data_IF_072040388136
#
_entry.id   IF_072040388136
#
_cell.length_a   1.000
_cell.length_b   1.000
_cell.length_c   1.000
_cell.angle_alpha   90.00
_cell.angle_beta   90.00
_cell.angle_gamma   90.00
#
_symmetry.space_group_name_H-M   'P 1'
#
loop_
_entity.id
_entity.type
_entity.pdbx_description
1 polymer ?
#
# COMPACT_ATOMS: atom_id res chain seq x y z
N UNK A 1 7.19 -3.86 -32.52
CA UNK A 1 6.04 -3.68 -32.64
C UNK A 1 5.82 -4.23 -30.89
N UNK A 2 6.16 -5.04 -30.68
CA UNK A 2 6.31 -6.26 -29.52
C UNK A 2 7.02 -5.75 -28.27
N UNK A 3 8.28 -4.71 -27.89
CA UNK A 3 8.97 -4.13 -27.55
C UNK A 3 8.15 -3.04 -26.92
N UNK A 4 7.65 -2.13 -27.85
CA UNK A 4 6.63 -0.83 -27.06
C UNK A 4 5.65 -0.96 -26.02
N UNK A 5 5.19 -2.59 -26.50
CA UNK A 5 3.66 -2.89 -25.73
C UNK A 5 4.47 -3.19 -24.25
N UNK A 6 5.33 -4.01 -24.78
CA UNK A 6 6.02 -4.57 -22.64
C UNK A 6 6.38 -3.29 -22.11
N UNK A 7 7.17 -2.38 -23.07
CA UNK A 7 7.92 -1.36 -22.45
C UNK A 7 6.56 -0.43 -21.71
N UNK A 8 5.80 -0.24 -22.37
CA UNK A 8 4.06 0.31 -21.95
C UNK A 8 3.42 -0.13 -20.86
N UNK A 9 3.53 -1.17 -20.98
CA UNK A 9 2.47 -2.27 -19.85
C UNK A 9 3.71 -2.47 -18.32
N UNK A 10 4.69 -2.44 -18.64
CA UNK A 10 5.68 -2.15 -17.32
C UNK A 10 5.32 -0.98 -16.77
N UNK A 11 5.18 0.40 -17.71
CA UNK A 11 5.33 1.84 -17.05
C UNK A 11 4.25 1.68 -16.38
N UNK A 12 3.04 0.99 -17.17
CA UNK A 12 1.53 0.73 -16.71
C UNK A 12 1.61 0.06 -15.33
N UNK A 13 2.10 -0.54 -15.01
CA UNK A 13 1.97 -1.78 -13.96
C UNK A 13 3.44 -0.78 -12.82
N UNK A 14 4.34 -0.16 -13.01
CA UNK A 14 5.02 0.75 -12.41
C UNK A 14 4.56 2.17 -11.69
N UNK A 15 3.44 2.48 -12.47
CA UNK A 15 2.50 3.38 -12.39
C UNK A 15 1.54 3.13 -11.06
N UNK A 16 0.60 2.15 -11.16
CA UNK A 16 -0.46 1.07 -10.65
C UNK A 16 0.26 -0.08 -9.50
N UNK A 17 1.02 0.84 -8.57
CA UNK A 17 1.35 -0.27 -7.53
C UNK A 17 0.75 -0.36 -6.45
N UNK A 18 -0.41 -0.01 -6.47
CA UNK A 18 -2.08 0.11 -5.58
C UNK A 18 -3.18 -1.39 -6.19
N UNK A 19 -3.10 -0.70 -7.22
CA UNK A 19 -4.11 -1.99 -8.18
C UNK A 19 -3.76 -3.47 -8.22
N UNK A 20 -2.02 -3.52 -7.39
CA UNK A 20 -1.84 -4.81 -8.00
C UNK A 20 -1.25 -5.24 -6.41
N UNK A 21 -1.07 -4.24 -5.39
CA UNK A 21 -1.13 -4.51 -3.77
C UNK A 21 -2.44 -5.25 -3.43
N UNK A 22 -3.33 -4.84 -3.85
CA UNK A 22 -4.82 -5.44 -3.56
C UNK A 22 -4.91 -6.95 -3.72
N UNK A 23 -4.46 -7.32 -4.89
CA UNK A 23 -5.05 -9.05 -5.19
C UNK A 23 -3.64 -9.23 -4.50
N UNK A 24 -2.70 -9.18 -3.97
CA UNK A 24 -1.59 -9.67 -3.39
C UNK A 24 -1.70 -9.97 -2.16
N UNK A 25 -1.80 -9.12 -1.60
CA UNK A 25 -2.59 -8.47 0.24
C UNK A 25 -3.91 -9.68 0.54
N UNK A 26 -4.76 -10.12 -0.85
CA UNK A 26 -5.49 -11.10 -0.66
C UNK A 26 -5.00 -12.52 -0.70
N UNK A 27 -4.04 -12.79 -1.63
CA UNK A 27 -3.65 -14.24 -1.85
C UNK A 27 -2.78 -14.11 -0.31
N UNK A 28 -2.22 -13.10 0.04
CA UNK A 28 -1.08 -13.07 1.19
C UNK A 28 -2.31 -13.63 2.16
N UNK A 29 -2.97 -13.09 2.79
CA UNK A 29 -3.98 -13.54 3.88
C UNK A 29 -4.97 -14.71 3.51
N UNK A 30 -5.27 -15.09 2.01
CA UNK A 30 -5.36 -16.49 1.97
C UNK A 30 -4.26 -17.63 2.28
N UNK A 31 -3.70 -17.52 1.58
CA UNK A 31 -2.14 -18.18 2.05
C UNK A 31 -1.70 -17.98 3.91
N UNK A 32 -2.37 -17.70 4.35
CA UNK A 32 -1.95 -17.15 5.88
C UNK A 32 -2.83 -18.01 6.80
N UNK A 33 -3.90 -18.29 6.47
CA UNK A 33 -5.11 -19.12 6.43
C UNK A 33 -4.30 -20.70 7.22
N UNK A 34 -3.70 -21.56 6.14
CA UNK A 34 -3.32 -22.62 6.43
C UNK A 34 -1.76 -22.50 7.81
N UNK A 35 -1.48 -21.45 7.82
CA UNK A 35 0.07 -20.90 8.58
C UNK A 35 -0.94 -20.51 9.87
N UNK A 36 -1.81 -20.40 10.42
CA UNK A 36 -2.05 -19.57 11.53
C UNK A 36 -2.69 -21.07 11.89
N UNK A 37 -3.46 -22.22 11.31
CA UNK A 37 -3.72 -23.19 11.83
C UNK A 37 -2.96 -24.49 12.57
N UNK A 38 -1.53 -23.70 11.70
CA UNK A 38 -0.74 -24.73 12.35
C UNK A 38 -0.37 -24.90 13.53
N UNK A 39 -0.39 -23.48 13.76
CA UNK A 39 -0.08 -22.77 15.08
C UNK A 39 -1.04 -22.82 16.31
N UNK A 40 -2.42 -22.47 15.89
CA UNK A 40 -3.26 -22.66 16.54
C UNK A 40 -4.66 -23.81 16.10
N UNK A 41 -4.61 -24.51 16.33
CA UNK A 41 -5.80 -25.48 15.60
C UNK A 41 -7.08 -25.21 15.52
N UNK A 42 -7.22 -24.81 16.73
CA UNK A 42 -8.88 -24.06 17.42
C UNK A 42 -9.07 -23.01 16.35
N UNK A 43 -8.33 -21.87 15.82
CA UNK A 43 -8.21 -20.55 15.26
C UNK A 43 -9.63 -20.93 14.12
N UNK A 44 -10.34 -20.67 14.01
CA UNK A 44 -12.02 -20.80 13.19
C UNK A 44 -11.21 -19.82 11.51
N UNK A 45 -12.05 -20.36 10.92
CA UNK A 45 -11.69 -19.56 9.23
C UNK A 45 -11.49 -17.75 9.42
N UNK A 46 -12.46 -17.30 10.31
CA UNK A 46 -12.50 -15.99 10.51
C UNK A 46 -13.17 -15.88 12.01
N UNK A 47 -11.65 -15.16 12.84
CA UNK A 47 -11.79 -15.38 14.39
C UNK A 47 -11.17 -13.81 14.55
N UNK A 48 -11.71 -12.77 15.45
CA UNK A 48 -11.06 -11.41 15.91
C UNK A 48 -9.66 -11.61 16.41
N UNK A 49 -9.19 -12.68 16.54
CA UNK A 49 -8.08 -12.95 17.57
C UNK A 49 -6.76 -11.82 16.40
N UNK A 50 -5.96 -11.94 17.88
CA UNK A 50 -4.72 -10.23 17.43
C UNK A 50 -3.76 -10.88 15.95
N UNK A 51 -3.78 -12.10 15.68
CA UNK A 51 -3.30 -12.93 14.42
C UNK A 51 -4.17 -11.84 13.21
N UNK A 52 -5.52 -12.61 13.06
CA UNK A 52 -6.16 -12.15 11.82
C UNK A 52 -6.50 -10.80 11.85
N UNK A 53 -6.65 -9.83 13.16
CA UNK A 53 -6.40 -8.53 13.10
C UNK A 53 -5.15 -7.87 12.14
N UNK A 54 -4.13 -8.19 12.36
CA UNK A 54 -2.47 -8.00 12.22
C UNK A 54 -3.14 -8.49 10.60
N UNK A 55 -3.34 -9.55 10.13
CA UNK A 55 -3.56 -9.88 8.82
C UNK A 55 -5.03 -9.22 7.94
N UNK A 56 -5.80 -8.73 8.06
CA UNK A 56 -6.92 -8.18 7.66
C UNK A 56 -6.47 -6.46 7.29
N UNK A 57 -5.43 -5.77 8.25
CA UNK A 57 -5.23 -4.73 8.11
C UNK A 57 -4.34 -4.92 7.35
N UNK A 58 -3.33 -5.76 7.10
CA UNK A 58 -2.41 -5.81 5.47
C UNK A 58 -3.33 -6.37 4.53
N UNK A 59 -4.59 -6.46 4.23
CA UNK A 59 -5.43 -6.66 3.20
C UNK A 59 -6.01 -5.13 2.83
N UNK A 60 -6.58 -4.51 4.52
CA UNK A 60 -7.47 -3.29 4.18
C UNK A 60 -6.93 -2.01 3.65
N UNK A 61 -5.43 -1.81 4.32
CA UNK A 61 -4.46 -0.79 4.30
C UNK A 61 -3.95 -0.73 2.43
N UNK A 62 -3.77 -1.86 1.36
CA UNK A 62 -4.02 -1.34 0.46
C UNK A 62 -5.47 -1.06 -0.37
N UNK A 63 -6.38 -1.42 0.14
CA UNK A 63 -7.70 -1.02 0.01
C UNK A 63 -7.57 0.52 -0.58
N UNK A 64 -7.77 1.12 1.40
CA UNK A 64 -7.62 2.21 1.83
C UNK A 64 -6.76 3.26 1.13
N UNK A 65 -5.38 2.53 0.87
CA UNK A 65 -4.61 3.57 -0.29
C UNK A 65 -5.47 3.73 -1.35
N UNK A 66 -5.80 2.48 -2.29
CA UNK A 66 -6.29 2.83 -3.38
C UNK A 66 -7.41 3.72 -3.74
N UNK A 67 -7.78 3.50 -2.52
CA UNK A 67 -9.23 4.18 -2.41
C UNK A 67 -8.75 5.62 -2.82
N UNK A 68 -7.91 6.35 -1.34
CA UNK A 68 -7.49 7.54 -1.37
C UNK A 68 -6.60 7.59 -2.55
N UNK A 69 -5.83 7.38 -3.24
CA UNK A 69 -5.44 7.55 -4.48
C UNK A 69 -6.47 8.05 -5.69
N UNK A 70 -7.18 6.99 -5.83
CA UNK A 70 -8.86 7.44 -6.55
C UNK A 70 -8.95 8.51 -6.53
N UNK A 71 -9.41 9.09 -5.14
CA UNK A 71 -9.66 10.32 -4.30
C UNK A 71 -9.22 11.28 -4.97
N UNK A 72 -7.63 11.32 -4.85
CA UNK A 72 -6.51 12.31 -4.96
C UNK A 72 -6.26 12.47 -6.74
N UNK A 73 -6.93 11.40 -7.72
CA UNK A 73 -6.96 11.08 -8.94
C UNK A 73 -8.22 11.92 -9.38
N UNK A 74 -9.71 11.78 -8.90
CA UNK A 74 -10.59 12.18 -9.10
C UNK A 74 -10.70 13.91 -8.87
N UNK A 75 -10.57 14.06 -7.39
CA UNK A 75 -10.71 14.99 -6.83
C UNK A 75 -9.37 16.48 -7.23
N UNK A 76 -8.50 15.86 -7.25
CA UNK A 76 -7.12 17.04 -7.32
C UNK A 76 -6.22 16.38 -8.74
N UNK A 77 -6.88 16.22 -9.92
CA UNK A 77 -5.99 15.73 -10.80
C UNK A 77 -4.29 17.03 -11.18
N UNK A 78 -4.62 17.76 -10.69
CA UNK A 78 -2.86 18.33 -11.07
C UNK A 78 -2.37 18.23 -9.95
N UNK A 79 -2.29 16.90 -8.75
CA UNK A 79 -2.13 16.34 -7.91
C UNK A 79 -1.12 15.18 -8.08
N UNK A 80 -2.48 14.48 -8.90
CA UNK A 80 -1.81 13.31 -9.91
C UNK A 80 -1.01 13.11 -11.27
N UNK A 81 -1.42 14.33 -11.49
CA UNK A 81 -0.92 14.60 -13.23
C UNK A 81 0.86 15.62 -12.31
N UNK A 82 1.15 16.14 -11.42
CA UNK A 82 2.40 16.59 -11.00
C UNK A 82 3.30 14.94 -10.64
N UNK A 83 2.25 13.96 -9.49
CA UNK A 83 2.85 12.38 -8.94
C UNK A 83 2.98 11.45 -10.37
N UNK A 84 2.30 11.80 -11.44
CA UNK A 84 2.58 10.84 -12.91
C UNK A 84 3.38 10.79 -13.71
N UNK A 85 4.16 12.72 -13.89
CA UNK A 85 5.43 12.98 -14.58
C UNK A 85 6.68 12.61 -13.80
N UNK A 86 7.65 11.98 -14.38
CA UNK A 86 8.74 11.10 -13.82
C UNK A 86 9.93 12.45 -13.53
N UNK A 87 9.44 13.43 -13.03
CA UNK A 87 10.30 14.71 -12.19
C UNK A 87 10.58 14.71 -10.77
N UNK A 88 9.76 13.98 -10.38
CA UNK A 88 9.89 13.43 -8.99
C UNK A 88 11.36 13.16 -8.31
N UNK A 89 12.45 12.10 -9.12
CA UNK A 89 13.55 11.88 -8.37
C UNK A 89 14.38 13.04 -8.54
N UNK A 90 14.22 13.71 -10.00
CA UNK A 90 14.79 15.54 -9.71
C UNK A 90 14.59 15.94 -8.64
N UNK A 91 13.19 16.24 -8.27
CA UNK A 91 12.93 16.89 -7.15
C UNK A 91 13.17 16.64 -5.82
N UNK A 92 13.02 15.39 -5.75
CA UNK A 92 13.94 15.23 -4.39
C UNK A 92 15.07 15.00 -4.36
N UNK A 93 15.71 15.00 -5.66
CA UNK A 93 17.30 15.43 -5.23
C UNK A 93 17.35 16.92 -5.12
N UNK A 94 16.68 17.58 -5.33
CA UNK A 94 16.98 18.91 -4.89
C UNK A 94 16.60 19.84 -3.41
N UNK A 95 16.20 18.47 -2.73
CA UNK A 95 16.23 18.62 -1.19
C UNK A 95 17.60 18.52 -0.35
N UNK A 96 17.28 19.35 0.65
CA UNK A 96 18.51 19.08 1.25
C UNK A 96 18.58 17.39 1.87
N UNK A 97 19.40 16.80 2.68
CA UNK A 97 19.89 16.14 3.04
C UNK A 97 18.87 15.57 4.81
N UNK A 98 18.54 16.70 5.46
CA UNK A 98 18.25 16.91 6.10
C UNK A 98 16.52 17.09 6.20
N UNK A 99 16.28 17.74 4.92
CA UNK A 99 14.76 17.77 4.73
C UNK A 99 14.05 16.31 4.11
N UNK A 100 14.97 15.69 3.27
CA UNK A 100 15.13 14.27 3.04
C UNK A 100 14.68 13.17 3.88
N UNK A 101 15.39 13.81 5.07
CA UNK A 101 15.34 12.20 6.37
C UNK A 101 13.77 13.19 6.94
N UNK A 102 13.58 13.92 7.41
CA UNK A 102 12.17 14.30 7.57
C UNK A 102 11.50 13.96 6.58
N UNK A 103 11.22 14.05 5.55
CA UNK A 103 10.03 13.45 4.46
C UNK A 103 10.09 12.17 5.10
N UNK A 104 11.56 11.71 5.20
CA UNK A 104 11.40 9.90 5.34
C UNK A 104 10.59 9.78 6.98
N UNK A 105 11.06 10.36 8.17
CA UNK A 105 10.55 9.90 8.85
C UNK A 105 9.02 10.55 9.23
N UNK A 106 8.19 11.66 8.57
CA UNK A 106 7.10 11.95 8.13
C UNK A 106 6.15 11.02 7.48
N UNK A 107 6.81 10.10 6.31
CA UNK A 107 6.18 9.03 5.90
C UNK A 107 6.02 7.67 7.00
N UNK A 108 7.29 7.25 7.08
CA UNK A 108 7.59 6.31 8.94
C UNK A 108 6.20 6.49 9.41
N UNK A 109 6.47 7.65 10.48
CA UNK A 109 5.42 7.99 11.78
C UNK A 109 3.66 7.98 10.79
N UNK A 110 3.46 8.50 9.95
CA UNK A 110 1.86 8.76 8.99
C UNK A 110 1.60 7.00 9.09
N UNK A 111 2.56 6.22 8.69
CA UNK A 111 2.08 4.51 8.36
C UNK A 111 2.20 3.85 9.39
N UNK A 112 3.09 4.29 10.48
CA UNK A 112 2.87 3.74 11.81
C UNK A 112 1.48 3.85 12.33
N UNK A 113 1.19 5.32 12.39
CA UNK A 113 -0.18 5.70 12.64
C UNK A 113 -1.39 5.55 12.47
N UNK A 114 -1.19 5.31 10.34
CA UNK A 114 -2.52 4.39 10.14
C UNK A 114 -2.32 2.80 10.31
N UNK A 115 -1.65 2.35 10.48
CA UNK A 115 -1.61 0.91 11.24
C UNK A 115 -2.36 0.75 12.60
N UNK A 116 -2.04 2.20 13.79
CA UNK A 116 -1.90 1.96 14.97
C UNK A 116 -3.79 1.97 14.97
N UNK A 117 -4.22 3.24 14.43
CA UNK A 117 -5.60 3.28 14.34
C UNK A 117 -6.44 2.36 13.45
N UNK A 118 -5.92 1.91 12.40
CA UNK A 118 -6.29 0.63 11.83
C UNK A 118 -7.39 -0.35 13.23
N UNK A 119 -5.67 -1.04 13.91
CA UNK A 119 -5.82 -1.46 14.24
C UNK A 119 -6.62 -1.49 15.72
N UNK A 120 -6.61 0.13 16.12
CA UNK A 120 -7.56 0.36 16.93
C UNK A 120 -9.06 0.40 16.55
N UNK A 121 -9.54 0.79 15.61
CA UNK A 121 -10.88 0.42 15.06
C UNK A 121 -11.10 -1.18 14.84
N UNK A 122 -10.56 -1.77 15.08
CA UNK A 122 -10.83 -3.29 15.11
C UNK A 122 -10.41 -4.38 16.37
N UNK A 123 -10.14 -3.53 17.48
CA UNK A 123 -9.81 -3.59 18.81
C UNK A 123 -11.48 -3.28 19.92
#
# INVERSE_FOLDING_TARGET
>A
MITKIKERLLSFIKLWPELWSVPVSILLFAASIPIIRWIDPTAGVFDWGIFQTVLVTVVILPILSTAAFMGIRFNFKFLFDYYRKTVYIKDYLKLTPWQRLLLFCLVYLSLLLAGVILVAAYL
#
